data_IF_616139643754
#
_entry.id   IF_616139643754
#
_cell.length_a   1.000
_cell.length_b   1.000
_cell.length_c   1.000
_cell.angle_alpha   90.00
_cell.angle_beta   90.00
_cell.angle_gamma   90.00
#
_symmetry.space_group_name_H-M   'P 1'
#
loop_
_entity.id
_entity.type
_entity.pdbx_description
1 polymer ?
#
# COMPACT_ATOMS: atom_id res chain seq x y z
N UNK A 1 15.75 31.34 -8.98
CA UNK A 1 15.00 30.20 -8.89
C UNK A 1 15.30 29.27 -7.65
N UNK A 2 14.00 29.15 -7.02
CA UNK A 2 13.59 28.32 -5.85
C UNK A 2 14.31 27.26 -6.18
N UNK A 3 15.30 26.74 -5.66
CA UNK A 3 15.80 25.29 -5.91
C UNK A 3 14.42 24.20 -5.06
N UNK A 4 13.26 23.45 -5.91
CA UNK A 4 12.42 22.30 -5.37
C UNK A 4 13.30 22.02 -4.76
N UNK A 5 12.62 22.40 -3.11
CA UNK A 5 13.89 21.09 -1.92
C UNK A 5 13.11 20.05 -1.90
N UNK A 6 14.03 19.13 -1.68
CA UNK A 6 13.39 17.57 -1.51
C UNK A 6 12.40 17.58 -0.18
N UNK A 7 11.57 16.85 -0.48
CA UNK A 7 10.46 16.76 1.02
C UNK A 7 10.84 15.76 1.31
N UNK A 8 11.95 15.78 2.93
CA UNK A 8 12.05 15.07 3.70
C UNK A 8 11.12 14.68 4.46
N UNK A 9 10.27 15.34 4.80
CA UNK A 9 9.13 15.06 5.45
C UNK A 9 8.22 13.69 4.86
N UNK A 10 7.99 13.84 4.08
CA UNK A 10 7.59 12.73 2.94
C UNK A 10 8.00 11.68 3.36
N UNK A 11 9.67 11.40 2.28
CA UNK A 11 10.37 10.54 2.57
C UNK A 11 10.63 10.12 3.99
N UNK A 12 10.53 10.48 5.21
CA UNK A 12 10.58 9.98 6.62
C UNK A 12 9.29 9.34 6.68
N UNK A 13 8.45 9.66 6.38
CA UNK A 13 6.76 9.21 6.69
C UNK A 13 6.52 7.67 5.81
N UNK A 14 7.07 7.66 4.74
CA UNK A 14 7.15 6.65 4.34
C UNK A 14 8.69 5.45 5.11
N UNK A 15 9.74 5.75 5.41
CA UNK A 15 10.48 5.08 6.28
C UNK A 15 9.90 4.58 7.71
N UNK A 16 8.90 5.54 7.94
CA UNK A 16 8.25 4.73 9.33
C UNK A 16 7.46 4.41 8.99
N UNK A 17 6.29 4.57 8.08
CA UNK A 17 5.51 3.63 7.45
C UNK A 17 5.91 1.87 6.94
N UNK A 18 6.77 1.93 6.77
CA UNK A 18 7.58 0.14 6.12
C UNK A 18 8.37 -0.26 7.73
N UNK A 19 8.86 0.73 8.51
CA UNK A 19 9.41 0.43 9.71
C UNK A 19 8.56 -0.23 10.52
N UNK A 20 7.24 0.56 10.74
CA UNK A 20 6.24 -0.16 11.26
C UNK A 20 5.79 -1.18 10.91
N UNK A 21 5.91 -1.40 9.91
CA UNK A 21 5.46 -2.75 8.72
C UNK A 21 5.98 -3.77 9.50
N UNK A 22 7.56 -3.64 9.08
CA UNK A 22 8.57 -4.53 9.58
C UNK A 22 8.23 -5.18 10.70
N UNK A 23 8.32 -4.16 12.04
CA UNK A 23 7.61 -4.97 13.34
C UNK A 23 6.53 -5.22 13.56
N UNK A 24 5.78 -5.35 12.24
CA UNK A 24 4.24 -5.68 12.54
C UNK A 24 4.87 -7.22 12.26
N UNK A 25 4.73 -7.55 11.07
CA UNK A 25 5.29 -8.49 10.37
C UNK A 25 6.12 -9.79 11.42
N UNK A 26 7.13 -8.86 12.26
CA UNK A 26 8.17 -9.86 13.25
C UNK A 26 6.72 -10.06 14.26
N UNK A 27 6.30 -9.24 14.89
CA UNK A 27 5.09 -9.77 15.69
C UNK A 27 4.14 -10.91 15.69
N UNK A 28 3.78 -10.84 14.31
CA UNK A 28 3.17 -11.96 13.80
C UNK A 28 3.80 -13.69 14.04
N UNK A 29 4.91 -13.70 14.40
CA UNK A 29 5.84 -14.97 14.64
C UNK A 29 5.11 -15.44 16.00
N UNK A 30 5.32 -14.46 16.56
CA UNK A 30 4.36 -14.73 18.02
C UNK A 30 3.20 -14.80 17.92
N UNK A 31 2.08 -15.23 17.01
CA UNK A 31 0.64 -15.09 16.90
C UNK A 31 0.68 -16.85 16.50
N UNK A 32 -0.48 -16.97 17.30
CA UNK A 32 -0.76 -18.87 17.22
C UNK A 32 -1.15 -19.13 15.88
N UNK A 33 -1.54 -18.00 14.71
CA UNK A 33 -2.45 -18.01 13.45
C UNK A 33 -1.18 -17.63 12.73
N UNK A 34 -0.14 -17.03 12.90
CA UNK A 34 0.97 -16.66 11.74
C UNK A 34 0.96 -17.74 11.03
N UNK A 35 0.80 -19.41 11.25
CA UNK A 35 1.80 -19.90 9.99
C UNK A 35 0.31 -20.07 9.04
N UNK A 36 -0.68 -19.93 9.07
CA UNK A 36 -1.70 -19.72 8.38
C UNK A 36 -1.62 -18.74 6.79
N UNK A 37 -0.39 -17.47 7.30
CA UNK A 37 -0.24 -16.00 6.90
C UNK A 37 1.22 -16.35 6.21
N UNK A 38 1.91 -17.60 6.82
CA UNK A 38 3.20 -17.86 6.26
C UNK A 38 4.47 -17.33 6.95
N UNK A 39 4.43 -17.64 8.15
CA UNK A 39 5.11 -17.07 9.24
C UNK A 39 5.66 -18.17 10.07
N UNK A 40 6.92 -18.71 10.44
CA UNK A 40 7.73 -19.39 10.99
C UNK A 40 6.88 -18.89 12.36
N UNK A 41 6.46 -19.89 13.29
CA UNK A 41 6.03 -19.04 14.76
C UNK A 41 6.96 -19.41 15.71
N UNK A 42 6.96 -19.14 16.91
CA UNK A 42 7.76 -19.09 17.66
C UNK A 42 7.26 -20.18 19.02
N UNK A 43 8.21 -20.62 19.86
CA UNK A 43 7.54 -22.09 20.57
C UNK A 43 6.60 -21.04 21.78
N UNK A 44 7.49 -19.61 22.25
CA UNK A 44 6.45 -18.84 23.41
C UNK A 44 5.40 -18.16 22.45
N UNK A 45 4.58 -18.27 22.84
CA UNK A 45 3.49 -17.41 21.98
C UNK A 45 3.22 -16.23 23.18
N UNK A 46 3.16 -14.60 22.14
CA UNK A 46 3.04 -13.65 23.10
C UNK A 46 1.62 -12.80 22.30
N UNK A 47 0.46 -13.30 22.44
CA UNK A 47 -0.76 -12.95 21.82
C UNK A 47 -0.89 -11.63 22.47
N UNK A 48 -0.74 -11.05 23.47
CA UNK A 48 -1.14 -9.69 24.31
C UNK A 48 -0.12 -8.68 22.90
N UNK A 49 1.29 -9.41 22.82
CA UNK A 49 1.42 -8.21 21.43
C UNK A 49 0.54 -7.47 20.29
N UNK A 50 -0.45 -8.77 20.30
CA UNK A 50 -1.64 -8.55 19.10
C UNK A 50 -2.62 -6.78 19.21
N UNK A 51 -2.25 -6.82 20.27
CA UNK A 51 -3.25 -5.49 20.57
C UNK A 51 -2.73 -4.24 19.80
N UNK A 52 -1.23 -3.51 20.26
CA UNK A 52 -1.03 -2.73 19.49
C UNK A 52 -0.87 -2.94 18.11
N UNK A 53 -0.75 -4.18 17.96
CA UNK A 53 -0.45 -4.66 16.00
C UNK A 53 -1.78 -4.16 15.37
N UNK A 54 -3.05 -4.47 16.24
CA UNK A 54 -4.33 -4.45 15.63
C UNK A 54 -4.87 -3.10 15.14
N UNK A 55 -4.05 -2.30 16.32
CA UNK A 55 -4.45 -0.60 15.74
C UNK A 55 -3.54 -0.02 14.89
N UNK A 56 -2.21 -0.89 14.97
CA UNK A 56 -1.09 -0.79 13.27
C UNK A 56 -1.93 -1.22 12.19
N UNK A 57 -2.64 -2.22 12.08
CA UNK A 57 -2.76 -2.99 11.31
C UNK A 57 -4.13 -1.75 10.41
N UNK A 58 -4.71 -1.36 10.99
CA UNK A 58 -6.04 -0.23 10.33
C UNK A 58 -5.16 0.84 9.76
N UNK A 59 -4.28 1.06 10.23
CA UNK A 59 -3.78 3.12 9.79
C UNK A 59 -2.51 1.99 8.34
N UNK A 60 -1.92 1.60 8.71
CA UNK A 60 -0.83 1.53 7.80
C UNK A 60 -0.69 1.35 6.27
N UNK A 61 -2.20 0.56 5.97
CA UNK A 61 -2.13 0.59 4.66
C UNK A 61 -3.08 1.83 4.10
N UNK A 62 -4.07 2.42 4.94
CA UNK A 62 -4.14 3.97 4.30
C UNK A 62 -2.94 4.48 4.32
N UNK A 63 -2.17 4.55 5.32
CA UNK A 63 -1.10 5.75 5.08
C UNK A 63 0.46 5.61 4.19
N UNK A 64 0.74 4.41 3.86
CA UNK A 64 1.38 3.80 2.46
C UNK A 64 0.44 4.44 1.60
N UNK A 65 -0.80 4.52 1.15
CA UNK A 65 -1.48 4.68 -0.19
C UNK A 65 -1.38 6.18 0.23
N UNK A 66 -1.61 6.77 0.77
CA UNK A 66 -1.55 8.22 1.06
C UNK A 66 -0.20 9.05 0.84
N UNK A 67 0.80 8.42 1.02
CA UNK A 67 2.06 8.73 1.04
C UNK A 67 2.50 8.66 -0.41
N UNK A 68 2.02 7.47 -1.06
CA UNK A 68 2.44 7.03 -1.99
C UNK A 68 1.56 8.27 -3.23
N UNK A 69 -0.04 8.57 -3.46
CA UNK A 69 -0.13 9.32 -3.36
C UNK A 69 0.29 10.93 -3.88
N UNK A 70 0.49 11.27 -2.44
CA UNK A 70 1.29 12.78 -2.46
C UNK A 70 2.71 12.13 -3.03
N UNK A 71 3.27 11.28 -3.56
CA UNK A 71 4.67 11.03 -4.28
C UNK A 71 4.48 11.09 -5.92
N UNK A 72 3.23 10.71 -5.89
CA UNK A 72 2.89 11.13 -7.43
C UNK A 72 2.25 12.62 -7.80
N UNK A 73 1.41 12.84 -7.26
CA UNK A 73 1.38 14.50 -6.72
C UNK A 73 2.40 15.45 -7.03
N UNK A 74 3.29 15.10 -6.71
CA UNK A 74 4.62 15.98 -6.58
C UNK A 74 5.32 15.56 -8.08
N UNK A 75 5.35 14.09 -8.72
CA UNK A 75 5.83 13.71 -9.47
C UNK A 75 5.24 14.39 -10.96
N UNK A 76 3.98 14.47 -10.65
CA UNK A 76 3.07 15.29 -12.11
C UNK A 76 3.61 16.25 -12.20
N UNK A 77 3.95 17.07 -11.07
CA UNK A 77 4.09 18.51 -11.33
C UNK A 77 5.41 19.08 -12.29
N UNK A 78 6.16 17.83 -12.36
CA UNK A 78 7.45 18.10 -13.28
C UNK A 78 7.92 17.23 -14.21
N UNK A 79 6.31 16.37 -14.38
CA UNK A 79 6.64 15.13 -15.54
C UNK A 79 5.20 15.15 -16.24
N UNK A 80 5.31 14.55 -17.34
CA UNK A 80 4.31 14.21 -18.24
C UNK A 80 3.92 12.55 -17.83
N UNK A 81 2.73 12.52 -18.65
CA UNK A 81 2.58 10.99 -17.94
C UNK A 81 3.37 9.79 -18.54
N UNK A 82 3.64 9.86 -19.65
CA UNK A 82 4.90 8.70 -20.15
C UNK A 82 6.23 9.02 -19.26
N UNK A 83 6.33 9.76 -18.75
CA UNK A 83 7.18 9.85 -18.08
C UNK A 83 7.27 9.27 -16.08
N UNK A 84 5.87 9.72 -16.16
CA UNK A 84 5.70 9.30 -14.64
C UNK A 84 5.58 7.72 -14.58
N UNK A 85 4.96 7.17 -15.42
CA UNK A 85 4.54 6.01 -15.77
C UNK A 85 6.21 4.87 -15.79
N UNK A 86 6.97 5.37 -16.89
CA UNK A 86 8.19 4.39 -16.96
C UNK A 86 8.76 4.64 -15.82
N UNK A 87 8.75 5.88 -14.79
CA UNK A 87 9.76 6.22 -13.79
C UNK A 87 9.09 5.04 -12.68
N UNK A 88 7.19 4.50 -12.61
CA UNK A 88 6.61 3.96 -11.60
C UNK A 88 6.91 2.71 -12.09
N UNK A 89 6.91 2.11 -13.22
CA UNK A 89 6.75 1.08 -14.06
C UNK A 89 8.71 0.56 -13.37
N UNK A 90 9.34 0.66 -13.10
CA UNK A 90 11.25 0.95 -13.00
C UNK A 90 10.91 0.25 -11.71
N UNK A 91 10.48 1.76 -10.88
CA UNK A 91 10.28 1.44 -9.29
C UNK A 91 9.81 0.21 -8.87
N UNK A 92 8.97 0.36 -9.40
CA UNK A 92 7.62 -0.74 -8.49
C UNK A 92 7.56 -1.75 -9.31
N UNK A 93 7.09 -2.23 -10.69
CA UNK A 93 7.18 -3.20 -10.92
C UNK A 93 8.28 -4.36 -11.43
N UNK A 94 9.41 -3.62 -11.62
CA UNK A 94 10.52 -4.32 -11.61
C UNK A 94 10.85 -5.10 -9.94
N UNK A 95 10.85 -4.45 -9.03
CA UNK A 95 10.86 -5.09 -7.79
C UNK A 95 9.78 -6.04 -7.40
N UNK A 96 8.68 -5.87 -7.84
CA UNK A 96 7.44 -6.49 -8.06
C UNK A 96 7.38 -8.19 -8.43
N UNK A 97 7.67 -7.94 -9.49
CA UNK A 97 8.11 -9.05 -10.48
C UNK A 97 9.12 -9.88 -9.83
N UNK A 98 10.35 -9.42 -9.43
CA UNK A 98 11.20 -9.85 -8.87
C UNK A 98 11.14 -10.72 -7.50
N UNK A 99 10.41 -9.68 -6.89
CA UNK A 99 10.15 -10.39 -5.63
C UNK A 99 9.08 -11.50 -5.72
N UNK A 100 7.77 -11.35 -6.46
CA UNK A 100 7.03 -12.77 -7.47
C UNK A 100 7.81 -14.33 -7.43
N UNK A 101 9.02 -13.77 -8.30
CA UNK A 101 9.69 -14.35 -8.93
C UNK A 101 10.92 -15.42 -7.49
N UNK A 102 11.58 -14.50 -6.99
CA UNK A 102 12.76 -14.79 -6.34
C UNK A 102 12.93 -15.38 -4.97
N UNK A 103 11.42 -14.04 -4.39
CA UNK A 103 11.63 -13.83 -3.12
C UNK A 103 10.64 -15.34 -2.78
N UNK A 104 9.16 -15.15 -2.99
CA UNK A 104 8.01 -15.62 -2.61
C UNK A 104 8.39 -17.25 -2.66
N UNK A 105 8.44 -17.75 -3.72
CA UNK A 105 9.03 -19.33 -4.09
C UNK A 105 9.92 -19.12 -2.73
N UNK A 106 11.30 -18.99 -2.20
CA UNK A 106 12.08 -18.89 -1.65
C UNK A 106 11.41 -18.91 -0.15
N UNK A 107 10.54 -17.86 0.21
CA UNK A 107 9.64 -17.67 1.36
C UNK A 107 9.40 -19.24 1.76
N UNK A 108 8.23 -19.53 0.62
CA UNK A 108 7.83 -21.30 1.10
C UNK A 108 8.52 -21.97 0.51
N UNK A 109 9.73 -22.40 0.35
CA UNK A 109 10.38 -23.56 -0.03
C UNK A 109 10.96 -23.22 1.65
N UNK A 110 11.50 -22.29 2.33
CA UNK A 110 11.91 -22.12 3.63
C UNK A 110 10.49 -22.31 4.72
N UNK A 111 10.10 -22.55 4.59
CA UNK A 111 8.76 -22.65 5.95
C UNK A 111 8.52 -23.96 5.18
N UNK A 112 8.49 -24.84 4.40
CA UNK A 112 7.61 -25.95 3.71
C UNK A 112 9.05 -27.38 4.60
N UNK A 113 10.17 -26.63 4.32
CA UNK A 113 11.63 -27.26 4.71
C UNK A 113 11.28 -27.53 6.46
N UNK A 114 11.11 -26.12 7.17
CA UNK A 114 11.25 -25.82 8.12
C UNK A 114 10.35 -27.10 9.17
N UNK A 115 9.30 -26.83 8.30
CA UNK A 115 7.79 -28.05 8.94
C UNK A 115 8.25 -29.13 8.41
N UNK A 116 8.93 -29.73 7.90
CA UNK A 116 9.38 -30.64 7.73
C UNK A 116 8.04 -31.37 6.25
N UNK A 117 7.04 -30.34 5.54
CA UNK A 117 6.24 -30.42 5.03
C UNK A 117 6.48 -30.81 3.19
N UNK A 118 5.94 -31.27 2.28
CA UNK A 118 6.07 -31.48 1.03
C UNK A 118 5.88 -30.14 0.66
N UNK A 119 6.53 -30.18 -0.78
CA UNK A 119 6.79 -28.65 -1.47
C UNK A 119 5.70 -28.58 -1.74
N UNK A 120 4.44 -27.58 -1.55
CA UNK A 120 3.46 -26.83 -2.10
C UNK A 120 3.96 -25.32 -2.52
N UNK A 121 3.57 -25.18 -3.93
CA UNK A 121 3.65 -24.03 -3.81
C UNK A 121 2.47 -23.31 -5.09
N UNK A 122 1.83 -22.20 -4.41
CA UNK A 122 0.55 -21.63 -5.11
C UNK A 122 1.28 -20.25 -5.96
N UNK A 123 1.30 -20.44 -7.17
CA UNK A 123 1.64 -18.54 -7.55
C UNK A 123 1.16 -17.52 -7.17
N UNK A 124 1.52 -16.45 -6.12
CA UNK A 124 1.23 -15.41 -5.26
C UNK A 124 1.51 -14.03 -4.97
N UNK A 125 1.50 -13.58 -5.60
CA UNK A 125 2.06 -12.41 -4.90
C UNK A 125 2.25 -12.01 -3.24
N UNK A 126 1.82 -12.68 -2.50
CA UNK A 126 2.50 -12.77 -1.20
C UNK A 126 2.71 -11.20 -0.51
N UNK A 127 3.28 -11.01 0.58
CA UNK A 127 3.23 -9.81 1.48
C UNK A 127 3.62 -8.42 0.03
N UNK A 128 3.64 -9.00 -1.25
CA UNK A 128 4.12 -8.08 -2.02
C UNK A 128 2.58 -7.30 -2.56
N UNK A 129 1.67 -7.79 -2.38
CA UNK A 129 0.56 -7.46 -2.99
C UNK A 129 -0.14 -6.38 -3.00
N UNK A 130 0.36 -5.32 -2.52
CA UNK A 130 0.27 -3.95 -1.77
C UNK A 130 1.14 -2.84 -3.38
N UNK A 131 2.13 -3.63 -3.56
CA UNK A 131 2.56 -2.91 -4.51
C UNK A 131 2.26 -2.77 -5.85
N UNK A 132 1.69 -4.65 -6.44
CA UNK A 132 0.91 -3.96 -7.88
C UNK A 132 -0.28 -3.47 -7.45
N UNK A 133 -0.92 -3.32 -6.43
CA UNK A 133 -1.83 -2.29 -6.29
C UNK A 133 -1.57 -0.99 -6.78
N UNK A 134 -0.60 0.07 -5.46
CA UNK A 134 -0.33 0.74 -5.90
C UNK A 134 0.33 1.26 -7.48
N UNK A 135 0.78 0.34 -8.07
CA UNK A 135 0.80 0.43 -9.33
C UNK A 135 -0.31 0.42 -10.38
N UNK A 136 -1.81 -0.45 -9.92
CA UNK A 136 -2.52 -0.14 -10.91
C UNK A 136 -3.40 0.91 -10.89
N UNK A 137 -3.54 1.29 -9.43
CA UNK A 137 -3.72 3.06 -8.86
C UNK A 137 -3.28 3.78 -9.90
N UNK A 138 -2.24 3.58 -9.67
CA UNK A 138 -1.37 5.15 -10.89
C UNK A 138 -2.07 4.71 -11.98
N UNK A 139 -1.52 3.46 -12.66
CA UNK A 139 -2.17 3.20 -13.95
C UNK A 139 -3.91 3.64 -14.56
N UNK A 140 -4.44 3.29 -13.68
CA UNK A 140 -6.14 3.54 -13.95
C UNK A 140 -6.11 4.74 -14.00
N UNK A 141 -5.46 5.76 -12.57
CA UNK A 141 -6.30 7.00 -11.83
C UNK A 141 -4.89 7.90 -12.32
N UNK A 142 -4.14 8.09 -13.07
CA UNK A 142 -3.38 8.67 -13.56
C UNK A 142 -4.16 9.69 -15.23
N UNK A 143 -4.44 9.08 -16.14
CA UNK A 143 -5.46 9.50 -17.15
C UNK A 143 -6.41 10.92 -16.41
N UNK A 144 -7.13 10.22 -15.57
CA UNK A 144 -7.82 11.65 -15.00
C UNK A 144 -6.80 12.18 -13.95
N UNK A 145 -5.68 12.04 -13.68
CA UNK A 145 -5.35 12.84 -12.51
C UNK A 145 -4.29 14.06 -13.62
N UNK A 146 -4.37 13.69 -14.92
CA UNK A 146 -3.85 14.55 -15.84
C UNK A 146 -4.61 15.36 -16.63
N UNK A 147 -5.85 14.75 -16.52
CA UNK A 147 -7.34 15.39 -16.83
C UNK A 147 -7.17 17.01 -16.12
N UNK A 148 -7.77 16.33 -15.12
CA UNK A 148 -7.86 17.20 -13.58
C UNK A 148 -6.83 18.44 -13.42
N UNK A 149 -5.61 17.65 -13.69
CA UNK A 149 -3.95 18.62 -13.24
C UNK A 149 -4.72 19.86 -15.08
N UNK A 150 -5.15 19.61 -15.97
CA UNK A 150 -5.34 20.50 -17.50
C UNK A 150 -6.48 21.42 -17.12
N UNK A 151 -7.21 20.52 -16.25
CA UNK A 151 -9.11 21.46 -16.05
C UNK A 151 -9.11 21.64 -14.84
N UNK A 152 -8.06 22.32 -14.40
CA UNK A 152 -8.30 22.42 -12.54
C UNK A 152 -9.80 23.41 -12.09
N UNK A 153 -10.31 24.20 -12.81
CA UNK A 153 -11.29 24.90 -12.83
C UNK A 153 -12.82 24.08 -13.29
N UNK A 154 -12.51 22.95 -13.80
CA UNK A 154 -14.11 22.24 -14.31
C UNK A 154 -14.44 22.08 -13.59
N UNK A 155 -16.33 21.00 -13.95
CA UNK A 155 -17.03 20.98 -12.95
C UNK A 155 -16.13 19.90 -12.56
N UNK A 156 -15.63 18.69 -12.80
CA UNK A 156 -14.92 17.32 -12.07
C UNK A 156 -14.05 17.99 -10.91
N UNK A 157 -13.14 19.48 -11.48
CA UNK A 157 -11.85 19.39 -10.27
C UNK A 157 -12.63 20.23 -9.05
N UNK A 158 -14.13 20.91 -9.40
CA UNK A 158 -14.37 21.58 -8.24
C UNK A 158 -15.36 20.58 -7.39
N UNK A 159 -15.88 19.66 -7.71
CA UNK A 159 -16.15 18.60 -7.12
C UNK A 159 -15.45 18.05 -6.49
N UNK A 160 -14.74 17.48 -6.80
CA UNK A 160 -13.78 17.01 -5.89
C UNK A 160 -12.88 18.24 -5.09
N UNK A 161 -12.59 19.00 -5.34
CA UNK A 161 -12.24 19.96 -3.89
C UNK A 161 -13.06 20.01 -3.14
N UNK A 162 -14.38 19.96 -3.46
CA UNK A 162 -15.40 20.45 -2.47
C UNK A 162 -15.36 18.92 -1.44
N UNK A 163 -15.47 17.85 -2.12
CA UNK A 163 -15.52 16.64 -1.49
C UNK A 163 -14.30 16.48 -0.25
N UNK A 164 -13.01 16.84 -0.95
CA UNK A 164 -12.17 16.76 -0.37
C UNK A 164 -11.93 17.80 1.11
N UNK A 165 -12.36 19.09 0.37
CA UNK A 165 -12.20 20.04 1.21
C UNK A 165 -13.08 20.66 2.44
N UNK A 166 -13.80 19.71 2.20
CA UNK A 166 -14.71 19.89 3.75
C UNK A 166 -14.97 19.21 4.16
N UNK A 167 -15.48 19.33 5.14
CA UNK A 167 -15.93 18.26 6.51
C UNK A 167 -17.17 17.48 6.11
N UNK A 168 -18.42 17.71 5.10
CA UNK A 168 -19.21 17.29 5.02
C UNK A 168 -19.08 16.73 3.92
N UNK A 169 -18.51 16.94 2.74
CA UNK A 169 -17.82 16.07 2.05
C UNK A 169 -17.23 14.69 1.93
N UNK A 170 -16.22 14.88 3.03
CA UNK A 170 -15.75 13.54 3.74
C UNK A 170 -16.37 12.44 4.40
N UNK A 171 -17.42 13.09 5.17
CA UNK A 171 -18.71 12.75 5.65
C UNK A 171 -19.40 12.16 4.92
N UNK A 172 -19.97 12.42 3.81
CA UNK A 172 -20.58 11.87 2.64
C UNK A 172 -19.39 10.82 2.08
N UNK A 173 -18.36 10.82 1.99
CA UNK A 173 -17.48 10.06 1.50
C UNK A 173 -17.55 8.69 2.05
N UNK A 174 -17.09 9.08 3.52
CA UNK A 174 -17.51 7.82 4.40
C UNK A 174 -18.81 7.02 4.42
N UNK A 175 -19.95 8.03 4.65
CA UNK A 175 -20.83 7.35 4.70
C UNK A 175 -21.28 5.95 2.96
N UNK A 176 -20.48 6.78 2.26
CA UNK A 176 -20.59 5.57 0.86
C UNK A 176 -20.05 4.41 0.75
N UNK A 177 -18.93 4.53 1.73
CA UNK A 177 -18.13 3.56 2.38
C UNK A 177 -18.61 2.45 2.81
N UNK A 178 -19.35 3.31 4.52
CA UNK A 178 -20.05 2.88 4.82
C UNK A 178 -21.46 1.64 4.79
N UNK A 179 -22.19 2.35 3.80
CA UNK A 179 -23.05 2.15 3.21
C UNK A 179 -22.65 0.73 2.27
N UNK A 180 -21.70 0.62 1.12
CA UNK A 180 -21.03 -0.27 0.78
C UNK A 180 -20.90 -1.58 1.61
N UNK A 181 -20.71 -1.36 2.60
CA UNK A 181 -20.41 -2.73 3.63
C UNK A 181 -21.62 -3.30 3.82
N UNK A 182 -22.96 -2.23 4.35
CA UNK A 182 -24.18 -2.58 5.17
C UNK A 182 -24.71 -3.55 3.54
N UNK A 183 -24.94 -2.89 2.86
CA UNK A 183 -25.64 -3.62 1.57
C UNK A 183 -24.72 -4.83 0.95
N UNK A 184 -23.52 -4.65 0.98
CA UNK A 184 -22.73 -5.37 0.01
C UNK A 184 -22.78 -7.26 1.08
N UNK A 185 -22.55 -7.18 2.11
CA UNK A 185 -22.21 -7.88 3.18
C UNK A 185 -20.62 -8.50 2.67
N UNK A 186 -19.76 -8.19 2.55
CA UNK A 186 -19.03 -8.59 1.29
C UNK A 186 -17.94 -9.91 2.44
#
# INVERSE_FOLDING_TARGET
>A
MKLTERRYDIDWLRVIAIGLLLIYHIAIAFQPWGLLIGFIQSDEPMSSLWIPMTMLNVWRIPLLFFVSGMGVFFAMRKRNWFALLKERFVRILVPFIFGIIAIVPLHVFIIMNYYNQPLQYMPSPGHLWFLGNIFTYVLLLSPLFFYLKKHSEGKLARGVKWLFGNPLGLLAAMLVMVSEVLIVKP
#
